data_IF_155951926447
#
_entry.id   IF_155951926447
#
_cell.length_a   1.000
_cell.length_b   1.000
_cell.length_c   1.000
_cell.angle_alpha   90.00
_cell.angle_beta   90.00
_cell.angle_gamma   90.00
#
_symmetry.space_group_name_H-M   'P 1'
#
loop_
_entity.id
_entity.type
_entity.pdbx_description
1 polymer ?
#
# COMPACT_ATOMS: atom_id res chain seq x y z
N UNK A 1 3.34 21.07 -7.83
CA UNK A 1 4.85 20.80 -7.59
C UNK A 1 4.75 19.25 -7.59
N UNK A 2 5.51 18.89 -8.57
CA UNK A 2 6.08 17.19 -8.34
C UNK A 2 7.19 17.08 -7.23
N UNK A 3 6.83 15.94 -6.85
CA UNK A 3 7.87 15.63 -5.27
C UNK A 3 8.43 13.78 -5.21
N UNK A 4 9.72 13.68 -5.14
CA UNK A 4 10.12 12.17 -5.14
C UNK A 4 10.07 11.98 -3.69
N UNK A 5 9.89 10.53 -3.28
CA UNK A 5 9.58 9.71 -1.80
C UNK A 5 11.32 8.92 -2.00
N UNK A 6 12.37 9.35 -1.56
CA UNK A 6 13.45 8.54 -1.58
C UNK A 6 13.35 7.07 -1.13
N UNK A 7 13.77 6.01 -1.31
CA UNK A 7 13.87 4.92 -1.02
C UNK A 7 12.46 4.01 -1.21
N UNK A 8 11.77 4.64 -1.86
CA UNK A 8 9.97 4.25 -1.87
C UNK A 8 10.13 2.76 -2.73
N UNK A 9 11.04 2.73 -3.57
CA UNK A 9 11.02 1.52 -4.15
C UNK A 9 11.55 0.13 -2.97
N UNK A 10 12.04 0.57 -2.21
CA UNK A 10 12.23 -0.71 -1.25
C UNK A 10 11.00 -0.68 -0.07
N UNK A 11 10.13 -0.16 -0.66
CA UNK A 11 8.73 -0.38 0.21
C UNK A 11 8.54 -1.90 0.35
N UNK A 12 7.77 -2.42 -0.60
CA UNK A 12 7.70 -4.26 -0.89
C UNK A 12 8.85 -4.71 0.05
N UNK A 13 9.87 -4.87 0.08
CA UNK A 13 11.07 -5.38 0.96
C UNK A 13 10.46 -5.55 2.53
N UNK A 14 10.91 -4.36 2.69
CA UNK A 14 10.43 -3.93 4.29
C UNK A 14 8.96 -4.25 4.73
N UNK A 15 8.30 -3.86 3.90
CA UNK A 15 6.69 -4.78 4.52
C UNK A 15 6.50 -6.03 4.48
N UNK A 16 7.34 -6.70 3.55
CA UNK A 16 7.25 -8.45 3.33
C UNK A 16 7.83 -8.94 4.99
N UNK A 17 8.95 -7.76 5.44
CA UNK A 17 9.82 -8.30 6.52
C UNK A 17 9.27 -8.09 7.72
N UNK A 18 8.08 -7.14 7.75
CA UNK A 18 7.57 -6.49 8.89
C UNK A 18 6.12 -7.24 9.14
N UNK A 19 5.49 -7.41 7.56
CA UNK A 19 3.53 -7.70 8.05
C UNK A 19 3.92 -9.73 8.11
N UNK A 20 4.75 -10.10 7.53
CA UNK A 20 5.19 -11.69 7.12
C UNK A 20 4.79 -12.07 8.87
N UNK A 21 5.98 -11.80 9.64
CA UNK A 21 6.00 -12.16 11.34
C UNK A 21 4.69 -11.93 11.93
N UNK A 22 4.67 -10.47 11.61
CA UNK A 22 3.56 -9.95 12.67
C UNK A 22 1.75 -11.12 12.23
N UNK A 23 1.42 -10.75 11.07
CA UNK A 23 0.40 -11.59 10.83
C UNK A 23 0.91 -13.28 11.09
N UNK A 24 1.71 -13.77 11.13
CA UNK A 24 2.23 -14.86 11.47
C UNK A 24 1.83 -15.20 12.74
N UNK A 25 2.68 -14.63 13.68
CA UNK A 25 2.38 -14.82 14.89
C UNK A 25 0.86 -14.14 15.80
N UNK A 26 -0.17 -13.47 15.14
CA UNK A 26 -1.39 -13.27 15.16
C UNK A 26 -2.10 -14.29 15.11
N UNK A 27 -1.80 -14.87 13.56
CA UNK A 27 -3.03 -15.33 13.35
C UNK A 27 -2.38 -17.07 13.82
N UNK A 28 -1.87 -17.59 14.63
CA UNK A 28 -0.58 -18.74 14.92
C UNK A 28 -1.73 -19.69 15.72
N UNK A 29 -2.74 -19.04 16.51
CA UNK A 29 -3.54 -20.01 17.58
C UNK A 29 -4.67 -20.38 16.59
N UNK A 30 -5.30 -19.46 15.13
CA UNK A 30 -6.64 -19.42 14.60
C UNK A 30 -5.83 -20.84 13.63
N UNK A 31 -4.69 -20.50 13.37
CA UNK A 31 -3.84 -21.66 12.23
C UNK A 31 -3.83 -22.76 12.37
N UNK A 32 -3.27 -23.04 13.42
CA UNK A 32 -3.05 -24.55 14.60
C UNK A 32 -4.43 -25.38 14.52
N UNK A 33 -5.56 -24.54 14.90
CA UNK A 33 -7.01 -24.62 15.35
C UNK A 33 -7.72 -25.01 13.60
N UNK A 34 -7.76 -24.16 12.86
CA UNK A 34 -8.59 -24.16 11.71
C UNK A 34 -7.68 -23.82 10.39
N UNK A 35 -6.84 -24.50 10.46
CA UNK A 35 -5.94 -24.58 8.97
C UNK A 35 -6.77 -24.56 7.51
N UNK A 36 -7.82 -25.07 7.47
CA UNK A 36 -8.19 -25.43 6.16
C UNK A 36 -9.75 -24.28 6.29
N UNK A 37 -9.37 -23.62 7.46
CA UNK A 37 -9.91 -22.19 6.97
C UNK A 37 -9.51 -21.20 6.16
N UNK A 38 -8.38 -21.17 6.09
CA UNK A 38 -7.40 -20.15 5.35
C UNK A 38 -7.53 -20.91 3.73
N UNK A 39 -7.48 -20.05 2.86
CA UNK A 39 -7.27 -20.29 1.35
C UNK A 39 -5.52 -20.61 1.70
N UNK A 40 -5.37 -21.33 0.41
CA UNK A 40 -3.77 -21.86 0.46
C UNK A 40 -2.62 -20.77 0.53
N UNK A 41 -3.18 -19.84 -0.33
CA UNK A 41 -1.96 -18.80 -1.12
C UNK A 41 -2.09 -17.61 0.99
N UNK A 42 -2.91 -17.53 1.18
CA UNK A 42 -3.03 -16.74 2.95
C UNK A 42 -2.18 -18.14 3.62
N UNK A 43 -2.30 -19.27 3.83
CA UNK A 43 -1.99 -20.06 4.74
C UNK A 43 -0.46 -20.42 4.52
N UNK A 44 -0.08 -20.22 3.06
CA UNK A 44 1.64 -20.74 2.57
C UNK A 44 2.22 -19.28 3.37
N UNK A 45 1.53 -17.50 2.89
CA UNK A 45 2.23 -16.51 3.77
C UNK A 45 2.15 -16.71 5.30
N UNK A 46 1.35 -16.58 6.01
CA UNK A 46 1.51 -17.13 7.39
C UNK A 46 2.33 -17.95 7.66
N UNK A 47 2.62 -18.98 7.00
CA UNK A 47 3.83 -20.02 7.45
C UNK A 47 4.88 -19.54 6.78
N UNK A 48 4.98 -18.72 6.09
CA UNK A 48 6.45 -18.45 5.60
C UNK A 48 6.92 -17.29 6.55
N UNK A 49 5.90 -16.21 7.29
CA UNK A 49 5.87 -15.71 8.52
C UNK A 49 7.08 -16.33 9.89
N UNK A 50 6.96 -17.15 10.14
CA UNK A 50 7.45 -18.17 10.90
C UNK A 50 9.19 -18.24 10.67
N UNK A 51 9.67 -17.89 9.63
CA UNK A 51 11.11 -18.54 8.98
C UNK A 51 11.46 -16.71 8.75
N UNK A 52 11.31 -15.63 8.87
CA UNK A 52 11.51 -14.61 8.99
C UNK A 52 12.36 -14.14 9.94
N UNK A 53 13.62 -14.03 10.18
CA UNK A 53 14.84 -13.99 10.80
C UNK A 53 14.62 -12.57 11.90
N UNK A 54 15.04 -12.98 13.39
CA UNK A 54 14.68 -11.42 13.96
C UNK A 54 15.45 -10.17 14.01
N UNK A 55 16.66 -10.83 13.01
CA UNK A 55 17.84 -9.60 12.57
C UNK A 55 16.99 -8.65 11.31
N UNK A 56 16.45 -9.43 10.57
CA UNK A 56 15.94 -9.03 9.43
C UNK A 56 14.57 -8.16 9.72
N UNK A 57 13.94 -8.51 10.34
CA UNK A 57 12.36 -7.93 11.38
C UNK A 57 13.31 -6.27 11.73
N UNK A 58 14.30 -6.86 12.48
CA UNK A 58 14.55 -5.07 12.97
C UNK A 58 14.94 -4.33 12.41
N UNK A 59 16.12 -4.84 10.73
CA UNK A 59 16.54 -4.09 10.07
C UNK A 59 15.43 -3.65 8.98
N UNK A 60 14.15 -3.95 8.91
CA UNK A 60 12.79 -3.63 8.41
C UNK A 60 12.48 -2.51 8.79
N UNK A 61 11.86 -3.12 10.36
CA UNK A 61 11.47 -1.61 11.56
C UNK A 61 12.37 -0.51 11.42
N UNK A 62 13.76 -0.48 11.14
CA UNK A 62 14.56 0.41 11.20
C UNK A 62 14.41 1.41 9.66
N UNK A 63 14.47 0.45 8.59
CA UNK A 63 14.28 1.19 7.09
C UNK A 63 12.76 1.67 7.22
N UNK A 64 11.66 1.29 7.75
CA UNK A 64 10.23 2.04 7.54
C UNK A 64 10.54 3.07 8.21
N UNK A 65 11.53 3.57 9.45
CA UNK A 65 11.69 5.12 10.12
C UNK A 65 12.06 5.70 8.76
N UNK A 66 13.25 4.88 8.31
CA UNK A 66 13.64 5.74 7.08
C UNK A 66 12.80 6.35 6.11
N UNK A 67 11.57 5.29 5.88
CA UNK A 67 10.56 5.81 4.70
C UNK A 67 10.05 6.90 5.48
N UNK A 68 9.48 6.80 6.68
CA UNK A 68 8.60 7.67 7.14
C UNK A 68 9.04 8.90 7.18
N UNK A 69 10.36 8.91 7.17
CA UNK A 69 11.13 10.70 7.02
C UNK A 69 11.26 10.75 5.71
N UNK A 70 11.42 9.73 4.90
CA UNK A 70 10.94 10.49 3.39
C UNK A 70 9.85 11.03 2.39
N UNK A 71 8.86 10.25 3.61
CA UNK A 71 7.60 10.73 2.85
C UNK A 71 7.58 12.09 3.67
N UNK A 72 8.05 11.89 4.93
CA UNK A 72 7.44 13.35 5.85
C UNK A 72 8.17 14.54 4.79
N UNK A 73 9.25 14.29 4.64
CA UNK A 73 9.95 15.22 3.49
C UNK A 73 9.09 16.00 2.41
N UNK A 74 8.75 15.14 1.52
CA UNK A 74 8.06 15.08 0.48
C UNK A 74 6.54 15.75 0.51
N UNK A 75 6.07 15.32 1.59
CA UNK A 75 4.83 16.32 2.07
C UNK A 75 5.13 17.63 2.77
N UNK A 76 6.08 17.83 2.96
CA UNK A 76 6.60 19.23 4.03
C UNK A 76 6.19 20.54 2.76
N UNK A 77 5.70 21.10 3.11
CA UNK A 77 4.89 22.62 2.77
C UNK A 77 4.19 22.31 1.40
N UNK A 78 2.95 20.76 1.57
CA UNK A 78 1.78 20.81 0.71
C UNK A 78 1.08 20.56 1.62
N UNK A 79 -0.17 20.64 1.01
CA UNK A 79 -1.51 20.04 2.12
C UNK A 79 -2.00 18.83 1.97
N UNK A 80 -1.17 18.04 0.62
CA UNK A 80 -1.84 16.26 0.89
C UNK A 80 -0.46 16.43 -0.58
N UNK A 81 -0.26 14.83 -0.15
CA UNK A 81 -0.05 14.27 -2.41
C UNK A 81 -1.11 13.90 -2.67
N UNK A 82 -0.51 14.25 -3.72
CA UNK A 82 -2.03 13.28 -4.58
C UNK A 82 -1.50 12.45 -5.94
N UNK A 83 -1.76 11.55 -5.70
CA UNK A 83 -1.10 10.42 -6.91
C UNK A 83 -2.43 9.54 -7.13
N UNK A 84 -1.79 7.99 -8.03
CA UNK A 84 -2.82 7.26 -8.42
C UNK A 84 -3.33 6.13 -7.24
N UNK A 85 -4.25 5.85 -6.53
CA UNK A 85 -5.12 4.89 -5.76
C UNK A 85 -3.93 3.42 -6.10
N UNK A 86 -3.98 3.06 -7.88
CA UNK A 86 -3.15 1.91 -8.35
C UNK A 86 -2.62 2.66 -9.72
N UNK A 87 -1.64 1.81 -9.94
CA UNK A 87 -0.82 1.76 -11.15
C UNK A 87 -2.08 1.56 -12.38
N UNK A 88 -2.91 0.67 -12.44
CA UNK A 88 -3.35 -0.33 -13.32
C UNK A 88 -5.03 -0.27 -12.82
N UNK A 89 -6.03 0.30 -14.06
CA UNK A 89 -6.81 -0.54 -13.51
C UNK A 89 -7.49 -1.83 -12.85
N UNK A 90 -8.76 -2.43 -12.82
CA UNK A 90 -9.12 -3.62 -11.90
C UNK A 90 -8.63 -4.87 -12.69
N UNK A 91 -7.74 -5.92 -13.10
CA UNK A 91 -7.62 -6.81 -13.50
C UNK A 91 -8.63 -7.54 -13.59
N UNK A 92 -8.64 -8.50 -14.34
CA UNK A 92 -9.37 -9.56 -14.51
C UNK A 92 -9.10 -11.17 -13.65
N UNK A 93 -10.09 -10.84 -13.20
CA UNK A 93 -10.17 -12.41 -12.06
C UNK A 93 -9.61 -13.69 -12.29
N UNK A 94 -8.77 -14.19 -11.63
CA UNK A 94 -7.76 -15.32 -11.76
C UNK A 94 -6.58 -15.33 -12.58
N UNK A 95 -6.39 -14.44 -13.05
CA UNK A 95 -4.79 -13.29 -13.78
C UNK A 95 -4.52 -13.17 -12.38
N UNK A 96 -2.73 -13.68 -12.44
CA UNK A 96 -2.12 -14.28 -11.63
C UNK A 96 -0.56 -12.76 -11.90
N UNK A 97 -0.94 -12.74 -14.00
CA UNK A 97 -0.21 -11.57 -14.14
C UNK A 97 -0.25 -10.37 -15.06
N UNK A 98 0.12 -9.26 -15.15
CA UNK A 98 -0.66 -8.47 -16.13
C UNK A 98 0.67 -7.45 -16.70
N UNK A 99 0.99 -7.40 -17.88
CA UNK A 99 1.37 -6.69 -18.69
C UNK A 99 1.47 -4.75 -18.10
N UNK A 100 2.76 -4.56 -17.99
CA UNK A 100 2.85 -3.43 -17.46
C UNK A 100 4.17 -2.68 -18.14
N UNK A 101 3.85 -1.98 -18.96
CA UNK A 101 4.92 -1.42 -20.17
C UNK A 101 6.06 -2.79 -20.98
N UNK A 102 5.51 -3.81 -21.67
CA UNK A 102 6.47 -4.91 -21.62
C UNK A 102 6.58 -5.80 -20.69
N UNK A 103 6.24 -5.72 -19.63
CA UNK A 103 6.97 -6.32 -18.45
C UNK A 103 5.63 -7.36 -18.00
N UNK A 104 5.62 -8.35 -17.70
CA UNK A 104 4.52 -9.27 -16.86
C UNK A 104 4.61 -9.07 -15.28
N UNK A 105 3.68 -8.42 -14.74
CA UNK A 105 4.31 -8.11 -13.04
C UNK A 105 3.37 -8.62 -12.34
N UNK A 106 3.42 -9.76 -11.48
CA UNK A 106 2.34 -10.33 -10.79
C UNK A 106 1.35 -9.40 -9.74
N UNK A 107 -0.06 -9.78 -10.75
CA UNK A 107 -1.27 -8.76 -9.96
C UNK A 107 -1.21 -8.61 -8.69
N UNK A 108 -0.49 -9.33 -7.75
CA UNK A 108 -0.57 -9.14 -5.96
C UNK A 108 0.61 -7.24 -5.90
N UNK A 109 1.43 -7.91 -7.01
CA UNK A 109 2.34 -6.61 -6.30
C UNK A 109 2.52 -5.40 -6.63
N UNK A 110 1.69 -5.64 -8.28
CA UNK A 110 1.12 -4.13 -8.91
C UNK A 110 -0.22 -3.32 -8.32
N UNK A 111 -0.59 -3.91 -7.73
CA UNK A 111 -1.71 -3.51 -7.30
C UNK A 111 -1.31 -3.13 -5.52
N UNK A 112 -0.59 -2.92 -5.05
CA UNK A 112 -0.16 -3.03 -3.85
C UNK A 112 0.76 -1.82 -3.77
N UNK A 113 1.18 -1.44 -5.16
CA UNK A 113 3.03 -0.59 -5.64
C UNK A 113 2.48 0.65 -5.11
N UNK A 114 1.02 1.37 -5.28
CA UNK A 114 1.23 2.68 -4.61
C UNK A 114 0.69 2.86 -3.09
N UNK A 115 0.34 1.99 -2.46
CA UNK A 115 -0.45 1.82 -1.18
C UNK A 115 0.42 1.67 -0.15
N UNK A 116 1.32 0.61 -0.26
CA UNK A 116 1.67 -0.08 0.74
C UNK A 116 2.82 1.02 1.61
N UNK A 117 3.18 1.85 1.08
CA UNK A 117 4.28 2.75 1.56
C UNK A 117 3.55 3.66 2.76
N UNK A 118 2.17 4.56 2.12
CA UNK A 118 1.72 4.84 3.27
C UNK A 118 1.08 3.99 4.80
N UNK A 119 1.00 2.65 4.51
CA UNK A 119 0.40 1.49 5.43
C UNK A 119 1.45 1.80 6.34
N UNK A 120 3.00 1.01 5.62
CA UNK A 120 3.77 1.36 6.17
C UNK A 120 4.65 2.33 7.36
N UNK A 121 4.57 3.71 6.90
CA UNK A 121 4.74 5.15 7.57
C UNK A 121 3.70 5.44 8.55
N UNK A 122 2.41 5.22 7.66
CA UNK A 122 0.93 5.32 8.86
C UNK A 122 1.36 7.14 8.76
N UNK A 123 0.88 7.20 7.23
CA UNK A 123 0.13 8.40 6.94
C UNK A 123 -1.08 8.07 6.85
N UNK A 124 -2.11 9.11 7.16
CA UNK A 124 -3.60 8.52 6.58
C UNK A 124 -3.40 9.29 4.84
N UNK A 125 -4.24 8.56 4.13
CA UNK A 125 -4.98 8.11 2.70
C UNK A 125 -5.89 7.88 2.51
N UNK A 126 -6.93 8.34 1.78
CA UNK A 126 -8.09 8.48 1.51
C UNK A 126 -8.51 8.19 -0.36
N UNK A 127 -8.80 7.66 -0.91
CA UNK A 127 -9.10 7.30 -2.22
C UNK A 127 -10.29 8.04 -2.44
N UNK A 128 -10.08 8.87 -3.80
CA UNK A 128 -11.81 9.44 -4.19
C UNK A 128 -11.61 9.25 -5.79
N UNK A 129 -12.51 8.60 -6.41
CA UNK A 129 -13.24 8.43 -7.70
C UNK A 129 -12.77 9.55 -8.22
N UNK A 130 -12.15 9.37 -9.69
CA UNK A 130 -11.17 9.91 -10.41
C UNK A 130 -11.72 9.70 -11.77
N UNK A 131 -13.15 9.08 -12.02
CA UNK A 131 -13.81 9.08 -13.31
C UNK A 131 -13.52 6.91 -13.59
N UNK A 132 -13.71 7.17 -15.31
CA UNK A 132 -13.12 6.02 -15.74
C UNK A 132 -12.21 5.76 -16.97
N UNK A 133 -11.61 4.99 -17.07
CA UNK A 133 -10.83 4.37 -18.79
C UNK A 133 -11.86 4.82 -19.92
N UNK A 134 -11.40 4.57 -21.11
CA UNK A 134 -11.94 4.44 -22.01
C UNK A 134 -12.63 3.45 -22.13
N UNK A 135 -12.21 2.13 -21.83
CA UNK A 135 -13.24 0.62 -21.66
C UNK A 135 -14.58 1.10 -21.13
N UNK A 136 -14.40 1.91 -19.65
CA UNK A 136 -15.47 2.57 -18.74
C UNK A 136 -15.15 1.82 -17.19
N UNK A 137 -13.83 1.11 -17.15
CA UNK A 137 -13.58 0.97 -16.28
C UNK A 137 -13.46 2.05 -15.02
N UNK A 138 -13.43 2.00 -13.31
CA UNK A 138 -13.52 2.95 -12.67
C UNK A 138 -12.22 3.15 -12.17
N UNK A 139 -11.42 4.16 -12.15
CA UNK A 139 -10.48 4.98 -11.80
C UNK A 139 -10.16 5.59 -10.41
N UNK A 140 -9.18 5.81 -9.13
CA UNK A 140 -9.16 6.16 -8.49
C UNK A 140 -8.09 7.08 -8.34
N UNK A 141 -8.14 7.73 -7.51
CA UNK A 141 -6.83 8.88 -7.43
C UNK A 141 -6.60 9.10 -5.52
N UNK A 142 -5.15 9.03 -5.02
CA UNK A 142 -5.52 9.01 -3.10
C UNK A 142 -4.55 10.41 -2.96
N UNK A 143 -5.02 10.90 -1.77
CA UNK A 143 -4.65 12.11 -1.20
C UNK A 143 -4.52 11.26 0.12
N UNK A 144 -2.81 11.98 0.18
CA UNK A 144 -2.13 11.55 1.28
C UNK A 144 -1.92 12.74 2.29
N UNK A 145 -2.16 12.44 3.44
CA UNK A 145 -1.66 13.56 4.32
C UNK A 145 -0.83 13.79 5.02
N UNK A 146 -0.39 14.72 5.99
CA UNK A 146 0.29 14.73 7.01
C UNK A 146 0.38 13.78 8.40
N UNK A 147 0.89 13.03 8.95
CA UNK A 147 0.81 12.03 9.85
C UNK A 147 0.39 12.84 11.33
N UNK A 148 -1.12 11.87 11.76
CA UNK A 148 -1.75 12.80 13.19
C UNK A 148 -2.47 13.96 12.54
N UNK A 149 -2.64 13.99 11.18
CA UNK A 149 -3.49 15.13 10.67
C UNK A 149 -4.73 14.83 9.93
N UNK A 150 -4.80 13.23 10.25
CA UNK A 150 -6.44 12.90 9.13
C UNK A 150 -8.24 13.71 8.89
N UNK A 151 -8.02 14.47 10.00
CA UNK A 151 -9.20 15.53 10.68
C UNK A 151 -8.95 16.56 9.13
N UNK A 152 -7.33 17.18 8.86
CA UNK A 152 -7.06 17.79 7.81
C UNK A 152 -7.15 16.88 6.63
N UNK A 153 -7.17 15.93 6.63
CA UNK A 153 -6.71 15.46 5.04
C UNK A 153 -8.61 15.24 4.41
N UNK A 154 -9.48 14.34 5.63
CA UNK A 154 -10.80 14.64 5.18
C UNK A 154 -11.49 15.98 4.47
N UNK A 155 -10.84 16.80 5.33
CA UNK A 155 -11.58 18.79 4.91
C UNK A 155 -11.20 18.79 3.34
N UNK A 156 -9.65 18.27 3.18
CA UNK A 156 -9.34 18.45 2.00
C UNK A 156 -9.76 17.56 0.89
N UNK A 157 -10.04 15.97 1.59
CA UNK A 157 -10.75 14.96 0.03
C UNK A 157 -12.25 15.84 0.28
N UNK A 158 -12.59 16.32 1.11
CA UNK A 158 -14.41 16.77 0.76
C UNK A 158 -14.42 17.78 -0.11
N UNK A 159 -13.32 18.97 -0.11
CA UNK A 159 -12.90 20.15 -1.14
C UNK A 159 -12.86 19.38 -2.28
N UNK A 160 -12.11 18.12 -2.95
CA UNK A 160 -11.55 18.04 -3.58
C UNK A 160 -12.36 16.91 -4.34
N UNK A 161 -13.28 16.19 -3.68
CA UNK A 161 -14.12 15.42 -4.21
C UNK A 161 -15.54 16.54 -4.90
N UNK A 162 -16.05 17.36 -4.08
CA UNK A 162 -16.95 18.64 -4.34
C UNK A 162 -16.41 19.14 -5.92
N UNK A 163 -15.51 19.33 -6.33
CA UNK A 163 -14.63 19.97 -7.47
C UNK A 163 -14.85 18.63 -8.63
N UNK A 164 -14.58 17.41 -8.13
CA UNK A 164 -14.77 16.62 -9.44
C UNK A 164 -16.13 16.27 -9.52
N UNK A 165 -17.28 16.33 -8.78
CA UNK A 165 -18.48 15.83 -9.07
C UNK A 165 -19.04 17.15 -10.50
N UNK A 166 -18.38 18.36 -9.73
CA UNK A 166 -18.76 19.92 -10.96
C UNK A 166 -18.78 19.72 -12.15
#
# INVERSE_FOLDING_TARGET
RTVTVDDAARTADVYLHIVLPEASWFHAPMLERYPDRYSPGVRLRLEMGRYVLGEDYVRAMFLRTVLTRAVDRAINGCDALLLPTLPIPAPRIGVATVDVDGRDEPVRAIMLRLTQLFNMTGHPAIALPAGATRDGWPVSMQLVGQKGRTDRLLDIAASVEARLRA
#
